data_IF_069266949586
#
_entry.id   IF_069266949586
#
_cell.length_a   1.000
_cell.length_b   1.000
_cell.length_c   1.000
_cell.angle_alpha   90.00
_cell.angle_beta   90.00
_cell.angle_gamma   90.00
#
_symmetry.space_group_name_H-M   'P 1'
#
loop_
_entity.id
_entity.type
_entity.pdbx_description
1 polymer ?
#
# COMPACT_ATOMS: atom_id res chain seq x y z
N UNK A 1 6.45 -67.83 -4.33
CA UNK A 1 5.20 -67.14 -3.89
C UNK A 1 5.69 -66.49 -2.97
N UNK A 2 6.38 -64.94 -3.35
CA UNK A 2 7.43 -64.19 -2.73
C UNK A 2 7.00 -62.71 -3.37
N UNK A 3 6.01 -62.43 -3.58
CA UNK A 3 5.37 -61.14 -4.15
C UNK A 3 4.07 -60.66 -3.20
N UNK A 4 3.84 -61.69 -2.04
CA UNK A 4 2.18 -61.01 -1.14
C UNK A 4 3.04 -60.76 -0.12
N UNK A 5 4.47 -60.60 0.36
CA UNK A 5 5.18 -60.63 1.63
C UNK A 5 5.59 -59.18 1.38
N UNK A 6 5.92 -58.62 0.65
CA UNK A 6 6.35 -56.96 0.49
C UNK A 6 5.46 -55.88 0.72
N UNK A 7 3.73 -56.62 0.14
CA UNK A 7 2.66 -55.23 -0.02
C UNK A 7 2.83 -54.87 1.33
N UNK A 8 2.46 -55.94 2.45
CA UNK A 8 1.72 -55.81 3.71
C UNK A 8 2.52 -55.02 4.66
N UNK A 9 4.14 -55.14 4.27
CA UNK A 9 4.99 -54.42 4.90
C UNK A 9 4.84 -52.93 4.71
N UNK A 10 4.97 -52.38 3.76
CA UNK A 10 4.63 -51.42 3.06
C UNK A 10 3.70 -50.16 3.69
N UNK A 11 2.41 -50.95 3.07
CA UNK A 11 0.87 -50.88 3.86
C UNK A 11 1.24 -50.34 5.33
N UNK A 12 1.75 -51.62 5.88
CA UNK A 12 1.93 -50.77 7.79
C UNK A 12 3.31 -49.64 7.77
N UNK A 13 3.73 -49.79 7.11
CA UNK A 13 5.14 -48.38 7.40
C UNK A 13 4.15 -47.37 6.98
N UNK A 14 3.70 -47.36 5.58
CA UNK A 14 2.59 -46.10 5.08
C UNK A 14 1.49 -45.82 6.42
N UNK A 15 1.04 -46.68 6.63
CA UNK A 15 0.25 -46.47 7.97
C UNK A 15 0.34 -45.91 9.04
N UNK A 16 1.74 -46.08 9.61
CA UNK A 16 2.09 -46.12 10.93
C UNK A 16 3.03 -44.68 10.39
N UNK A 17 2.92 -44.15 9.16
CA UNK A 17 3.79 -42.75 8.92
C UNK A 17 2.59 -41.28 8.89
N UNK A 18 1.45 -42.36 8.17
CA UNK A 18 -0.10 -41.13 8.29
C UNK A 18 -0.43 -41.12 9.41
N UNK A 19 -0.80 -42.24 10.31
CA UNK A 19 -0.99 -42.56 11.31
C UNK A 19 -0.54 -41.46 12.39
N UNK A 20 0.91 -41.56 12.30
CA UNK A 20 1.73 -40.31 13.06
C UNK A 20 1.53 -38.97 12.91
N UNK A 21 1.62 -38.71 11.72
CA UNK A 21 0.94 -37.60 10.81
C UNK A 21 0.06 -37.01 11.27
N UNK A 22 -1.31 -37.45 11.18
CA UNK A 22 -2.45 -37.64 12.01
C UNK A 22 -2.77 -37.23 13.54
N UNK A 23 -2.06 -37.70 13.76
CA UNK A 23 -1.68 -38.00 15.57
C UNK A 23 -1.42 -36.52 16.03
N UNK A 24 -0.28 -36.20 15.57
CA UNK A 24 0.15 -34.91 15.61
C UNK A 24 -0.68 -34.03 15.33
N UNK A 25 -1.17 -33.71 14.36
CA UNK A 25 -2.12 -32.69 13.88
C UNK A 25 -3.26 -32.83 14.66
N UNK A 26 -3.70 -33.49 15.27
CA UNK A 26 -4.64 -34.13 16.79
C UNK A 26 -4.48 -33.62 17.17
N UNK A 27 -3.23 -33.78 18.08
CA UNK A 27 -2.57 -33.08 18.95
C UNK A 27 -2.69 -31.56 19.08
N UNK A 28 -2.32 -31.36 17.83
CA UNK A 28 -2.21 -29.47 17.67
C UNK A 28 -3.06 -29.29 18.03
N UNK A 29 -4.38 -29.40 17.24
CA UNK A 29 -5.99 -29.40 17.48
C UNK A 29 -6.32 -29.41 18.92
N UNK A 30 -5.92 -30.50 20.20
CA UNK A 30 -6.80 -30.44 21.25
C UNK A 30 -5.65 -29.57 21.76
N UNK A 31 -4.37 -29.22 21.73
CA UNK A 31 -3.69 -28.33 22.17
C UNK A 31 -4.44 -27.19 21.81
N UNK A 32 -4.81 -26.62 21.08
CA UNK A 32 -5.56 -25.08 20.61
C UNK A 32 -6.62 -25.30 21.35
N UNK A 33 -7.51 -26.47 21.32
CA UNK A 33 -9.06 -26.48 22.10
C UNK A 33 -9.03 -26.17 23.68
N UNK A 34 -7.73 -27.18 24.17
CA UNK A 34 -7.31 -27.62 25.91
C UNK A 34 -6.73 -26.96 26.27
N UNK A 35 -5.31 -26.72 25.59
CA UNK A 35 -3.91 -26.13 26.40
C UNK A 35 -4.58 -24.88 26.67
N UNK A 36 -3.09 -24.76 27.89
CA UNK A 36 -3.82 -23.15 28.77
C UNK A 36 -3.44 -22.26 27.67
N UNK A 37 -4.76 -21.34 28.00
CA UNK A 37 -5.30 -20.27 27.16
C UNK A 37 -4.03 -19.22 27.16
N UNK A 38 -2.92 -19.26 27.65
CA UNK A 38 -1.84 -18.11 27.61
C UNK A 38 -0.95 -18.85 26.89
N UNK A 39 -0.63 -19.82 26.68
CA UNK A 39 -0.05 -20.41 25.76
C UNK A 39 -0.36 -20.12 24.22
N UNK A 40 -1.46 -20.52 23.39
CA UNK A 40 -2.08 -20.21 22.47
C UNK A 40 -2.26 -18.65 22.50
N UNK A 41 -2.33 -18.03 23.31
CA UNK A 41 -2.90 -16.27 23.32
C UNK A 41 -1.36 -16.19 23.36
N UNK A 42 -0.47 -16.58 23.57
CA UNK A 42 1.18 -15.90 23.73
C UNK A 42 1.64 -16.43 22.16
N UNK A 43 1.37 -17.83 21.44
CA UNK A 43 1.74 -18.33 20.20
C UNK A 43 1.22 -17.40 18.92
N UNK A 44 -0.58 -16.71 19.14
CA UNK A 44 -0.94 -15.96 18.63
C UNK A 44 -0.56 -14.50 18.41
N UNK A 45 -0.04 -13.69 19.82
CA UNK A 45 0.35 -12.95 19.78
C UNK A 45 1.89 -12.50 19.67
N UNK A 46 2.78 -13.46 19.15
CA UNK A 46 3.86 -13.89 18.34
C UNK A 46 3.77 -13.83 17.35
N UNK A 47 3.05 -14.80 16.70
CA UNK A 47 2.55 -14.99 15.22
C UNK A 47 2.40 -13.57 14.56
N UNK A 48 1.28 -12.97 15.28
CA UNK A 48 0.86 -11.52 14.90
C UNK A 48 1.77 -10.58 15.16
N UNK A 49 3.01 -10.76 16.36
CA UNK A 49 4.24 -9.75 15.82
C UNK A 49 4.83 -9.66 14.44
N UNK A 50 5.42 -11.36 14.53
CA UNK A 50 6.24 -11.68 13.44
C UNK A 50 5.38 -11.19 11.97
N UNK A 51 4.21 -11.11 12.21
CA UNK A 51 3.22 -11.23 10.26
C UNK A 51 3.02 -9.38 10.49
N UNK A 52 2.76 -8.83 11.81
CA UNK A 52 3.35 -7.41 11.34
C UNK A 52 5.01 -6.84 10.96
N UNK A 53 5.44 -7.53 11.88
CA UNK A 53 7.42 -6.98 11.39
C UNK A 53 7.51 -7.28 10.14
N UNK A 54 7.07 -8.25 9.55
CA UNK A 54 8.04 -9.38 8.23
C UNK A 54 6.49 -8.61 7.46
N UNK A 55 5.51 -8.22 7.02
CA UNK A 55 5.05 -8.19 5.90
C UNK A 55 5.02 -6.83 5.27
N UNK A 56 4.95 -6.49 4.18
CA UNK A 56 5.14 -5.85 3.31
C UNK A 56 3.96 -5.13 3.00
N UNK A 57 3.76 -3.88 3.22
CA UNK A 57 2.40 -3.37 3.03
C UNK A 57 3.03 -2.46 1.55
N UNK A 58 2.27 -2.33 0.56
CA UNK A 58 2.10 -1.49 -0.57
C UNK A 58 1.55 -0.33 -0.29
N UNK A 59 2.33 0.75 0.11
CA UNK A 59 1.32 2.48 0.08
C UNK A 59 1.37 2.70 -1.51
N UNK A 60 0.45 3.62 -1.45
CA UNK A 60 0.64 4.54 -2.92
C UNK A 60 -0.40 5.67 -2.31
N UNK A 61 0.16 6.34 -2.54
CA UNK A 61 -0.34 7.88 -2.18
C UNK A 61 -0.28 9.16 -3.48
N UNK A 62 -1.93 9.42 -3.51
CA UNK A 62 -2.18 10.13 -5.19
C UNK A 62 -2.35 11.85 -4.51
N UNK A 63 -2.50 12.89 -5.21
CA UNK A 63 -2.81 13.47 -5.30
C UNK A 63 -2.93 14.36 -6.69
N UNK A 64 -3.99 15.32 -6.96
CA UNK A 64 -4.33 15.60 -7.83
C UNK A 64 -4.26 16.74 -8.16
N UNK A 65 -3.60 17.70 -9.34
CA UNK A 65 -3.54 19.17 -9.40
C UNK A 65 -4.02 19.68 -10.84
N UNK A 66 -5.07 20.70 -10.60
CA UNK A 66 -5.88 21.31 -11.83
C UNK A 66 -4.66 22.40 -12.70
N UNK A 67 -4.76 22.29 -13.94
CA UNK A 67 -4.34 24.05 -14.33
C UNK A 67 -5.16 24.78 -15.09
N UNK A 68 -5.73 25.69 -14.21
CA UNK A 68 -6.75 26.84 -14.57
C UNK A 68 -6.32 26.93 -15.60
N UNK A 69 -7.55 27.21 -16.92
CA UNK A 69 -7.56 27.39 -17.99
C UNK A 69 -6.80 28.54 -18.89
N UNK A 70 -6.25 29.56 -18.24
CA UNK A 70 -5.71 30.68 -18.34
C UNK A 70 -4.49 31.15 -19.27
N UNK A 71 -4.22 29.85 -19.69
CA UNK A 71 -2.93 30.19 -20.32
C UNK A 71 -3.68 29.08 -21.80
N UNK A 72 -3.39 29.66 -23.24
CA UNK A 72 -3.34 29.21 -24.53
C UNK A 72 -2.71 27.95 -24.73
N UNK A 73 -3.55 26.92 -24.61
CA UNK A 73 -3.00 25.35 -25.32
C UNK A 73 -1.45 24.81 -24.57
N UNK A 74 -1.59 25.20 -23.45
CA UNK A 74 -0.95 23.48 -22.71
C UNK A 74 -0.23 22.56 -23.34
N UNK A 75 0.69 23.02 -24.42
CA UNK A 75 1.62 21.66 -25.17
C UNK A 75 1.71 20.15 -24.26
N UNK A 76 1.07 19.51 -23.67
CA UNK A 76 1.56 18.44 -22.80
C UNK A 76 3.20 17.71 -22.73
N UNK A 77 3.38 17.71 -23.54
CA UNK A 77 5.43 17.25 -24.14
C UNK A 77 5.97 18.50 -23.69
N UNK A 78 5.18 19.56 -24.40
CA UNK A 78 6.64 20.78 -23.60
C UNK A 78 6.36 20.92 -21.99
N UNK A 79 5.18 20.34 -21.35
CA UNK A 79 4.96 20.56 -20.25
C UNK A 79 5.99 19.69 -19.42
N UNK A 80 6.14 18.39 -19.97
CA UNK A 80 6.20 16.88 -19.39
C UNK A 80 7.88 17.56 -19.28
N UNK A 81 8.78 18.05 -20.49
CA UNK A 81 10.37 18.17 -20.34
C UNK A 81 10.57 19.02 -19.48
N UNK A 82 9.92 20.14 -19.05
CA UNK A 82 10.07 21.63 -18.01
C UNK A 82 9.54 20.50 -16.85
N UNK A 83 8.45 19.66 -16.51
CA UNK A 83 8.87 19.11 -15.39
C UNK A 83 9.96 18.21 -15.33
N UNK A 84 10.15 17.35 -16.18
CA UNK A 84 11.28 16.17 -16.12
C UNK A 84 13.08 17.29 -15.46
N UNK A 85 13.01 18.73 -16.30
CA UNK A 85 14.13 19.31 -15.70
C UNK A 85 13.77 19.82 -14.20
N UNK A 86 12.49 20.66 -13.75
CA UNK A 86 12.55 21.11 -12.46
C UNK A 86 12.54 19.99 -11.34
N UNK A 87 12.21 18.60 -11.61
CA UNK A 87 12.42 17.25 -11.12
C UNK A 87 13.58 17.32 -10.81
N UNK A 88 14.66 17.17 -11.69
CA UNK A 88 15.55 17.00 -11.65
C UNK A 88 16.45 18.39 -10.66
N UNK A 89 16.02 19.24 -10.63
CA UNK A 89 16.48 20.45 -9.50
C UNK A 89 16.30 20.11 -8.29
N UNK A 90 15.26 19.83 -8.12
CA UNK A 90 14.44 19.84 -6.60
C UNK A 90 14.98 18.67 -6.02
N UNK A 91 15.22 17.33 -7.28
CA UNK A 91 15.78 16.17 -6.43
C UNK A 91 17.04 15.89 -6.89
N UNK A 92 17.84 17.00 -6.89
CA UNK A 92 19.44 17.26 -7.67
C UNK A 92 20.18 16.51 -6.10
N UNK A 93 19.88 16.18 -5.10
CA UNK A 93 20.30 16.31 -3.57
C UNK A 93 20.13 14.08 -3.67
N UNK A 94 19.39 13.97 -4.37
CA UNK A 94 18.67 12.18 -4.23
C UNK A 94 19.22 11.55 -5.16
N UNK A 95 19.22 10.35 -5.11
CA UNK A 95 19.24 9.93 -6.46
C UNK A 95 17.87 9.59 -7.31
N UNK A 96 18.02 10.29 -8.15
CA UNK A 96 17.02 10.05 -8.60
C UNK A 96 17.38 9.15 -10.53
N UNK A 97 16.27 8.64 -10.84
CA UNK A 97 16.63 7.57 -12.11
C UNK A 97 14.96 7.93 -12.76
N UNK A 98 14.84 8.59 -14.23
CA UNK A 98 14.18 8.59 -14.95
C UNK A 98 14.09 7.07 -15.43
N UNK A 99 12.58 6.62 -15.37
CA UNK A 99 12.31 5.70 -16.39
C UNK A 99 11.47 5.81 -17.68
N UNK A 100 12.05 5.29 -18.86
CA UNK A 100 11.60 6.01 -20.32
C UNK A 100 9.94 4.97 -20.18
N UNK A 101 8.77 5.76 -20.52
CA UNK A 101 7.73 5.66 -20.37
C UNK A 101 7.25 5.02 -21.84
N UNK A 102 6.63 4.19 -22.37
CA UNK A 102 5.87 4.12 -23.78
C UNK A 102 4.84 5.05 -24.13
N UNK A 103 4.20 5.93 -22.97
CA UNK A 103 3.43 7.31 -22.56
C UNK A 103 3.81 8.80 -22.92
N UNK A 104 3.41 9.08 -23.88
CA UNK A 104 4.15 10.32 -23.89
C UNK A 104 3.94 11.29 -22.99
N UNK A 105 2.66 11.32 -22.04
CA UNK A 105 1.98 11.54 -21.17
C UNK A 105 2.45 11.67 -19.49
N UNK A 106 3.62 10.65 -19.87
CA UNK A 106 3.79 9.88 -18.56
C UNK A 106 5.30 9.98 -17.83
N UNK A 107 5.26 10.94 -16.93
CA UNK A 107 6.73 10.88 -15.82
C UNK A 107 6.84 9.47 -14.86
N UNK A 108 7.91 8.47 -15.17
CA UNK A 108 8.13 7.83 -13.84
C UNK A 108 9.43 7.91 -13.77
N UNK A 109 9.89 7.67 -12.29
CA UNK A 109 10.76 8.02 -11.83
C UNK A 109 10.96 7.18 -10.38
N UNK A 110 12.68 7.47 -10.46
CA UNK A 110 12.64 6.53 -9.12
C UNK A 110 12.91 7.42 -7.92
N UNK A 111 12.91 7.57 -6.98
CA UNK A 111 13.88 8.75 -6.35
C UNK A 111 14.27 7.42 -4.93
N UNK A 112 15.34 7.77 -4.56
CA UNK A 112 15.82 7.59 -3.06
C UNK A 112 16.15 9.01 -2.08
N UNK A 113 14.95 9.07 -0.96
CA UNK A 113 15.50 9.80 -0.03
C UNK A 113 15.89 9.29 1.17
N UNK A 114 16.84 9.78 1.72
CA UNK A 114 16.72 9.23 2.93
C UNK A 114 17.01 7.66 3.59
N UNK A 115 17.04 6.75 2.22
CA UNK A 115 17.35 5.51 1.94
C UNK A 115 15.73 4.80 2.14
N UNK A 116 14.85 5.58 1.66
CA UNK A 116 13.39 4.75 1.39
C UNK A 116 13.63 5.09 -0.37
N UNK A 117 13.49 3.90 -0.90
CA UNK A 117 12.79 3.86 -1.96
C UNK A 117 11.70 4.39 -2.60
N UNK A 118 11.28 5.13 -3.66
CA UNK A 118 9.47 5.41 -4.28
C UNK A 118 9.76 5.49 -5.51
N UNK A 119 8.55 4.61 -6.01
CA UNK A 119 8.01 5.26 -7.57
C UNK A 119 7.45 6.18 -7.38
N UNK A 120 7.79 7.14 -8.19
CA UNK A 120 6.90 8.42 -8.77
C UNK A 120 6.47 8.38 -10.03
N UNK A 121 5.25 8.53 -10.15
CA UNK A 121 4.03 8.40 -11.27
C UNK A 121 3.26 9.38 -11.26
N UNK A 122 3.87 10.74 -12.50
CA UNK A 122 3.13 11.52 -12.76
C UNK A 122 2.18 11.53 -14.39
N UNK A 123 1.40 11.36 -14.42
CA UNK A 123 0.18 11.13 -15.23
C UNK A 123 -0.54 12.89 -15.69
N UNK A 124 0.29 13.29 -17.07
CA UNK A 124 -0.57 14.70 -17.27
C UNK A 124 -1.98 14.32 -18.19
N UNK A 125 -2.87 14.76 -17.53
CA UNK A 125 -4.46 14.38 -18.52
C UNK A 125 -4.65 15.14 -19.04
N UNK A 126 -4.74 15.49 -19.95
CA UNK A 126 -5.23 16.60 -21.22
C UNK A 126 -6.52 16.72 -20.74
N UNK A 127 -7.42 17.86 -21.27
CA UNK A 127 -8.78 17.97 -21.40
C UNK A 127 -9.70 16.87 -22.43
N UNK A 128 -10.76 16.36 -21.45
CA UNK A 128 -11.48 15.43 -22.33
C UNK A 128 -13.01 15.54 -22.01
N UNK A 129 -13.47 14.86 -23.47
CA UNK A 129 -15.03 14.97 -23.29
C UNK A 129 -15.71 14.79 -21.69
N UNK A 130 -15.13 14.43 -20.75
CA UNK A 130 -15.55 14.49 -19.16
C UNK A 130 -15.01 15.88 -18.26
N UNK A 131 -13.77 16.25 -18.92
CA UNK A 131 -13.09 17.43 -18.08
C UNK A 131 -12.83 18.35 -19.11
N UNK A 132 -12.95 19.33 -18.80
CA UNK A 132 -12.51 20.94 -19.50
C UNK A 132 -11.30 21.21 -18.97
N UNK A 133 -10.90 20.73 -17.88
CA UNK A 133 -9.67 21.00 -16.90
C UNK A 133 -8.46 20.28 -17.19
N UNK A 134 -7.20 20.68 -17.72
CA UNK A 134 -5.75 19.69 -17.50
C UNK A 134 -5.50 19.37 -16.17
N UNK A 135 -5.15 18.24 -15.84
CA UNK A 135 -5.02 17.49 -14.52
C UNK A 135 -3.44 16.93 -14.37
N UNK A 136 -3.15 17.18 -13.78
CA UNK A 136 -1.91 16.22 -13.03
C UNK A 136 -2.16 15.51 -11.80
N UNK A 137 -1.88 14.20 -12.35
CA UNK A 137 -2.12 13.16 -11.47
C UNK A 137 -0.12 12.56 -10.71
N UNK A 138 -0.64 12.87 -9.55
CA UNK A 138 1.10 12.39 -8.99
C UNK A 138 0.34 11.25 -8.49
N UNK A 139 1.25 9.75 -8.62
CA UNK A 139 1.28 8.94 -7.46
C UNK A 139 2.54 8.75 -6.85
N UNK A 140 2.92 8.37 -5.37
CA UNK A 140 4.60 8.18 -4.95
C UNK A 140 3.47 6.74 -4.71
N UNK A 141 4.61 5.60 -4.85
CA UNK A 141 4.67 4.69 -4.89
C UNK A 141 5.43 3.74 -3.77
N UNK A 142 5.72 3.14 -2.72
CA UNK A 142 7.05 2.78 -1.56
C UNK A 142 6.00 1.14 -1.04
N UNK A 143 6.88 0.53 -1.26
CA UNK A 143 6.84 -1.00 -0.21
C UNK A 143 7.50 -0.72 1.32
N UNK A 144 6.62 -1.02 2.02
CA UNK A 144 7.24 -0.41 3.69
C UNK A 144 6.98 -1.79 4.62
N UNK A 145 7.75 -1.83 5.46
CA UNK A 145 7.47 -2.40 6.63
C UNK A 145 6.49 -1.50 7.85
N UNK A 146 5.61 -2.58 8.70
CA UNK A 146 4.89 -1.61 9.42
C UNK A 146 5.38 -0.64 10.49
N UNK A 147 7.24 -1.11 10.72
CA UNK A 147 7.37 -0.08 11.73
C UNK A 147 7.65 1.42 10.98
N UNK A 148 7.72 1.43 9.39
CA UNK A 148 8.45 2.82 8.53
C UNK A 148 6.87 3.00 8.15
N UNK A 149 6.22 2.52 8.33
CA UNK A 149 4.53 3.24 7.66
C UNK A 149 4.71 4.77 8.03
N UNK A 150 4.81 5.37 8.92
CA UNK A 150 4.49 6.52 9.49
C UNK A 150 5.55 7.43 8.85
N UNK A 151 7.03 6.93 9.07
CA UNK A 151 8.13 7.82 8.67
C UNK A 151 7.75 8.11 7.05
N UNK A 152 7.42 6.90 6.20
CA UNK A 152 7.50 6.76 4.78
C UNK A 152 6.62 7.63 4.22
N UNK A 153 5.31 7.55 4.98
CA UNK A 153 4.37 8.39 4.87
C UNK A 153 4.62 9.72 5.21
N UNK A 154 5.44 10.16 6.05
CA UNK A 154 5.55 11.94 6.73
C UNK A 154 6.49 12.08 5.39
N UNK A 155 7.70 10.76 4.82
CA UNK A 155 8.39 11.34 3.18
C UNK A 155 7.56 11.98 2.52
N UNK A 156 7.12 10.94 1.87
CA UNK A 156 6.15 11.26 0.84
C UNK A 156 4.91 12.68 0.63
N UNK A 157 4.83 13.07 2.31
CA UNK A 157 3.99 14.01 2.32
C UNK A 157 4.92 15.38 1.85
N UNK A 158 6.34 15.23 2.68
CA UNK A 158 7.17 16.44 2.44
C UNK A 158 7.39 16.48 0.81
N UNK A 159 7.37 15.30 0.20
CA UNK A 159 8.00 15.08 -1.55
C UNK A 159 6.54 15.97 -2.19
N UNK A 160 5.74 15.39 -1.48
CA UNK A 160 4.21 16.09 -2.30
C UNK A 160 4.41 17.83 -1.95
N UNK A 161 4.83 18.06 -1.00
CA UNK A 161 4.81 19.72 -0.12
C UNK A 161 5.75 20.56 -1.15
N UNK A 162 6.93 19.78 -1.87
CA UNK A 162 8.33 20.50 -2.28
C UNK A 162 7.94 20.42 -4.01
N UNK A 163 6.92 19.72 -4.16
CA UNK A 163 6.38 19.55 -5.78
C UNK A 163 5.14 20.49 -5.68
N UNK A 164 4.43 20.71 -4.01
CA UNK A 164 3.30 21.50 -4.65
C UNK A 164 3.88 22.98 -4.64
N UNK A 165 4.96 23.22 -3.99
CA UNK A 165 5.53 24.80 -3.74
C UNK A 165 6.44 25.02 -5.62
N UNK A 166 7.25 23.77 -6.08
CA UNK A 166 7.41 23.75 -7.48
C UNK A 166 6.30 24.18 -8.35
N UNK A 167 5.02 23.39 -8.23
CA UNK A 167 4.16 23.83 -9.19
C UNK A 167 3.89 25.14 -9.01
N UNK A 168 3.55 25.97 -7.87
CA UNK A 168 3.19 27.17 -7.33
C UNK A 168 3.81 28.22 -8.40
N UNK A 169 5.54 27.73 -8.32
CA UNK A 169 5.93 28.71 -8.88
C UNK A 169 5.94 28.66 -10.53
N UNK A 170 5.35 27.77 -11.24
CA UNK A 170 4.68 27.92 -12.49
C UNK A 170 3.26 27.97 -12.42
N UNK A 171 2.93 28.86 -11.61
CA UNK A 171 1.64 29.21 -11.56
C UNK A 171 0.01 27.86 -11.60
N UNK A 172 0.90 26.78 -11.41
CA UNK A 172 -0.02 25.65 -10.90
C UNK A 172 -0.72 25.68 -9.59
N UNK A 173 -1.87 25.52 -9.78
CA UNK A 173 -2.47 25.62 -8.03
C UNK A 173 -3.27 23.88 -7.99
N UNK A 174 -2.98 23.50 -6.54
CA UNK A 174 -3.52 22.75 -6.10
C UNK A 174 -4.94 23.05 -5.93
N UNK A 175 -6.13 21.96 -6.76
CA UNK A 175 -7.75 21.97 -6.48
C UNK A 175 -7.83 21.34 -5.28
N UNK A 176 -7.13 20.91 -4.65
CA UNK A 176 -7.38 20.45 -3.13
C UNK A 176 -5.91 19.89 -2.43
N UNK A 177 -6.26 20.25 -0.72
CA UNK A 177 -5.02 19.48 0.01
C UNK A 177 -5.09 18.55 0.91
N UNK A 178 -6.24 17.78 0.40
CA UNK A 178 -6.71 16.01 0.45
C UNK A 178 -5.47 15.58 -0.45
N UNK A 179 -4.98 14.51 0.40
CA UNK A 179 -4.07 13.14 -0.22
C UNK A 179 -5.09 11.98 -0.52
N UNK A 180 -4.99 11.18 -1.19
CA UNK A 180 -5.65 10.00 -1.00
C UNK A 180 -4.23 9.29 -0.65
N UNK A 181 -4.23 8.81 -0.11
CA UNK A 181 -3.52 7.20 0.76
C UNK A 181 -4.37 6.08 0.49
N UNK A 182 -3.78 4.90 0.03
CA UNK A 182 -4.16 3.68 -0.39
C UNK A 182 -2.89 2.67 0.08
N UNK A 183 -3.46 1.75 0.95
CA UNK A 183 -2.65 0.49 1.40
C UNK A 183 -3.42 -0.67 1.36
N UNK A 184 -2.57 -1.74 0.84
CA UNK A 184 -3.01 -2.85 0.76
C UNK A 184 -2.52 -4.14 1.37
N UNK A 185 -4.32 -4.52 2.07
CA UNK A 185 -3.85 -5.99 2.78
C UNK A 185 -4.92 -6.21 3.32
N UNK A 186 -4.80 -7.39 3.29
CA UNK A 186 -5.80 -8.46 3.36
C UNK A 186 -6.17 -8.55 5.28
N UNK A 187 -5.32 -8.64 5.66
CA UNK A 187 -5.46 -8.16 7.15
C UNK A 187 -6.85 -7.27 7.61
N UNK A 188 -6.86 -6.56 7.21
CA UNK A 188 -7.50 -5.27 7.11
C UNK A 188 -9.27 -5.50 6.68
N UNK A 189 -9.18 -6.58 5.50
CA UNK A 189 -10.74 -6.19 5.06
C UNK A 189 -11.44 -7.35 6.48
N UNK A 190 -11.10 -8.20 7.12
CA UNK A 190 -11.82 -8.77 8.33
C UNK A 190 -12.56 -8.03 9.46
N UNK A 191 -10.99 -7.31 9.43
CA UNK A 191 -11.60 -6.10 10.16
C UNK A 191 -12.70 -4.85 9.94
N UNK A 192 -13.04 -4.53 8.51
CA UNK A 192 -13.70 -3.59 8.03
C UNK A 192 -15.46 -4.36 7.66
N UNK A 193 -15.11 -6.10 7.40
CA UNK A 193 -16.22 -6.36 7.12
C UNK A 193 -16.90 -6.65 8.40
N UNK A 194 -16.42 -6.70 9.43
CA UNK A 194 -16.86 -6.76 10.59
C UNK A 194 -17.70 -5.73 11.33
N UNK A 195 -16.84 -4.25 11.08
CA UNK A 195 -17.38 -3.12 11.65
C UNK A 195 -19.08 -2.62 10.65
N UNK A 196 -18.61 -2.92 9.59
CA UNK A 196 -19.96 -2.81 8.37
C UNK A 196 -20.98 -3.94 9.20
N UNK A 197 -20.42 -5.21 9.79
CA UNK A 197 -21.67 -5.69 9.97
C UNK A 197 -22.24 -5.78 11.30
N UNK A 198 -21.34 -4.85 12.17
CA UNK A 198 -22.09 -4.65 13.61
C UNK A 198 -22.26 -3.13 13.42
N UNK A 199 -22.80 -2.37 12.59
CA UNK A 199 -22.77 -1.03 12.13
C UNK A 199 -22.56 -0.26 13.40
N UNK A 200 -21.14 -0.49 13.95
CA UNK A 200 -20.43 0.60 14.30
C UNK A 200 -20.01 2.10 13.63
N UNK A 201 -20.06 2.47 14.04
CA UNK A 201 -19.44 3.74 13.35
C UNK A 201 -18.24 3.81 13.65
N UNK A 202 -17.64 3.75 12.33
CA UNK A 202 -16.45 3.56 12.34
C UNK A 202 -15.80 4.97 13.04
N UNK A 203 -14.46 4.76 13.29
CA UNK A 203 -13.80 5.65 14.15
C UNK A 203 -12.63 6.47 12.88
N UNK A 204 -13.24 6.17 12.13
CA UNK A 204 -12.08 6.17 10.74
C UNK A 204 -13.05 7.23 9.18
N UNK A 205 -14.20 7.50 9.79
CA UNK A 205 -15.30 9.06 9.09
C UNK A 205 -15.97 8.09 7.74
N UNK A 206 -16.05 8.92 7.59
CA UNK A 206 -16.99 9.12 5.51
C UNK A 206 -15.80 9.18 4.60
N UNK A 207 -14.49 9.13 5.18
CA UNK A 207 -13.25 9.42 4.10
C UNK A 207 -12.74 8.36 4.05
N UNK A 208 -12.66 6.97 4.42
CA UNK A 208 -12.09 5.75 4.17
C UNK A 208 -13.01 4.87 3.04
N UNK A 209 -12.30 4.06 2.39
CA UNK A 209 -13.14 3.40 1.20
C UNK A 209 -12.02 1.69 1.54
N UNK A 210 -12.89 1.31 1.17
CA UNK A 210 -12.21 -0.27 0.84
C UNK A 210 -12.53 -1.14 -0.65
N UNK A 211 -12.04 -1.37 -1.54
CA UNK A 211 -12.07 -2.21 -2.55
C UNK A 211 -11.65 -3.44 -2.54
N UNK A 212 -11.76 -4.04 -3.79
CA UNK A 212 -11.13 -5.67 -4.22
C UNK A 212 -10.20 -5.07 -5.29
N UNK A 213 -8.95 -5.17 -5.21
CA UNK A 213 -8.50 -5.15 -6.80
C UNK A 213 -7.22 -6.70 -6.81
N UNK A 214 -7.34 -6.93 -8.01
CA UNK A 214 -6.34 -8.16 -8.31
C UNK A 214 -6.21 -9.06 -7.25
N UNK A 215 -7.08 -9.80 -6.24
CA UNK A 215 -7.68 -10.95 -5.39
C UNK A 215 -6.49 -10.15 -4.11
N UNK A 216 -6.67 -8.78 -3.92
CA UNK A 216 -5.88 -8.34 -2.57
C UNK A 216 -7.07 -6.84 -2.22
N UNK A 217 -6.94 -6.90 -0.85
CA UNK A 217 -7.81 -6.17 -0.28
C UNK A 217 -7.06 -3.72 -0.19
N UNK A 218 -7.32 -3.48 -0.96
CA UNK A 218 -6.98 -1.87 -0.87
C UNK A 218 -7.85 -1.03 0.41
N UNK A 219 -7.23 -0.32 0.93
CA UNK A 219 -8.05 0.31 1.94
C UNK A 219 -7.75 1.80 1.61
N UNK A 220 -8.38 2.64 1.51
CA UNK A 220 -7.96 4.09 0.85
C UNK A 220 -8.75 5.02 1.94
N UNK A 221 -7.82 6.07 2.25
CA UNK A 221 -8.16 7.34 3.10
C UNK A 221 -7.77 8.14 2.40
N UNK A 222 -8.65 9.54 2.54
CA UNK A 222 -8.52 10.78 1.79
C UNK A 222 -9.05 11.91 2.53
N UNK A 223 -7.15 12.02 2.96
CA UNK A 223 -7.76 13.50 4.42
C UNK A 223 -6.73 14.25 3.87
N UNK A 224 -6.30 15.41 4.87
CA UNK A 224 -5.20 16.66 4.25
C UNK A 224 -3.96 15.81 5.00
N UNK A 225 -3.14 15.86 4.10
CA UNK A 225 -1.61 15.66 4.09
C UNK A 225 -1.34 16.09 5.92
N UNK A 226 -1.04 15.59 6.08
CA UNK A 226 -0.41 15.64 8.07
C UNK A 226 0.32 14.36 8.27
N UNK A 227 0.60 14.73 9.50
CA UNK A 227 1.22 13.43 10.30
C UNK A 227 -0.24 12.27 11.11
N UNK A 228 -0.82 13.69 11.35
CA UNK A 228 -2.22 12.71 12.13
C UNK A 228 -2.54 11.73 10.65
N UNK A 229 -2.80 12.26 9.56
CA UNK A 229 -2.97 10.64 8.35
C UNK A 229 -2.29 9.84 8.85
N UNK A 230 -0.44 10.45 8.65
CA UNK A 230 0.24 8.97 8.94
C UNK A 230 0.03 8.19 10.19
N UNK A 231 -0.09 8.42 11.27
CA UNK A 231 -0.82 7.74 12.09
C UNK A 231 -1.33 7.18 12.35
N UNK A 232 -2.61 7.58 11.46
CA UNK A 232 -3.57 6.57 11.13
C UNK A 232 -4.00 5.65 10.27
N UNK A 233 -3.05 5.98 9.16
CA UNK A 233 -2.71 4.84 8.52
C UNK A 233 -2.11 3.43 9.16
N UNK A 234 -1.28 3.73 10.01
CA UNK A 234 -0.22 2.84 10.61
C UNK A 234 -1.56 2.26 12.06
N UNK A 235 -2.28 2.48 12.51
CA UNK A 235 -3.17 2.25 13.77
C UNK A 235 -4.09 1.28 12.89
N UNK A 236 -4.95 2.08 11.88
CA UNK A 236 -5.26 0.82 10.81
C UNK A 236 -5.32 -0.33 10.63
N UNK A 237 -3.47 -0.48 9.92
CA UNK A 237 -2.66 -1.91 10.07
C UNK A 237 -3.03 -2.80 11.36
N UNK A 238 -2.52 -1.87 12.45
CA UNK A 238 -2.56 -2.77 13.89
C UNK A 238 -3.78 -3.39 13.96
N UNK A 239 -5.08 -2.19 13.95
CA UNK A 239 -6.43 -2.88 13.95
C UNK A 239 -6.57 -4.21 13.24
N UNK A 240 -6.72 -4.32 11.85
CA UNK A 240 -6.64 -4.95 10.81
C UNK A 240 -5.65 -6.32 11.13
N UNK A 241 -4.98 -6.19 11.50
CA UNK A 241 -4.29 -7.22 12.87
C UNK A 241 -4.77 -7.69 13.56
N UNK A 242 -5.68 -7.23 14.71
CA UNK A 242 -6.44 -7.02 16.00
C UNK A 242 -7.37 -8.75 15.65
#
# INVERSE_FOLDING_TARGET
>A
MDLEMNLWDIVWRIGITIGGGIASIVVWELFKMFGPKGVYDRITKWERRIRLRDKIYPIIVRKSFDLTSNQEQINPISLKEQLRSELRKLFSEFNLEFIDTRNDYQLVLNIERSGIKFQMKIDLEPPDEYSEEFRILVAQMADVKFKSIERVLNVIFWNLNDLTQAFSEMSIKPTSNKVKVELTSDDIKVYLELMDTLKVESIVGSNLSVRKRDNSTVVAIEDKMGPELAKRMRELVILGHL
#
